data_IF_464238877469
#
_entry.id   IF_464238877469
#
_cell.length_a   1.000
_cell.length_b   1.000
_cell.length_c   1.000
_cell.angle_alpha   90.00
_cell.angle_beta   90.00
_cell.angle_gamma   90.00
#
_symmetry.space_group_name_H-M   'P 1'
#
loop_
_entity.id
_entity.type
_entity.pdbx_description
1 polymer ?
#
# COMPACT_ATOMS: atom_id res chain seq x y z
N UNK A 1 20.20 -8.64 24.46
CA UNK A 1 19.61 -7.60 23.27
C UNK A 1 18.35 -8.84 22.58
N UNK A 2 17.27 -8.38 23.13
CA UNK A 2 16.17 -8.32 22.24
C UNK A 2 16.15 -8.47 20.78
N UNK A 3 15.64 -9.07 20.17
CA UNK A 3 15.41 -8.53 18.10
C UNK A 3 14.22 -8.36 18.19
N UNK A 4 13.31 -7.77 17.33
CA UNK A 4 12.36 -7.57 16.88
C UNK A 4 12.30 -8.13 15.53
N UNK A 5 11.58 -8.61 15.39
CA UNK A 5 11.50 -9.12 14.25
C UNK A 5 9.67 -9.17 13.42
N UNK A 6 9.33 -9.17 12.70
CA UNK A 6 7.86 -8.60 12.01
C UNK A 6 8.26 -8.78 10.71
N UNK A 7 6.93 -9.37 9.95
CA UNK A 7 7.15 -9.61 8.19
C UNK A 7 5.09 -9.14 8.01
N UNK A 8 5.13 -8.61 6.60
CA UNK A 8 4.19 -8.12 6.79
C UNK A 8 3.85 -8.22 5.25
N UNK A 9 3.12 -7.99 4.22
CA UNK A 9 2.64 -8.32 3.07
C UNK A 9 1.20 -7.86 2.47
N UNK A 10 1.22 -6.86 1.58
CA UNK A 10 0.35 -6.32 0.67
C UNK A 10 -0.07 -6.77 -0.57
N UNK A 11 -1.30 -7.17 -0.94
CA UNK A 11 -1.33 -7.22 -2.61
C UNK A 11 -1.12 -5.87 -3.13
N UNK A 12 -0.89 -6.06 -4.52
CA UNK A 12 -1.24 -5.17 -5.41
C UNK A 12 -2.65 -4.46 -5.61
N UNK A 13 -2.93 -3.12 -6.09
CA UNK A 13 -4.19 -2.85 -6.94
C UNK A 13 -4.18 -2.22 -8.00
N UNK A 14 -5.15 -2.47 -8.96
CA UNK A 14 -5.73 -2.12 -10.07
C UNK A 14 -7.20 -1.57 -10.40
N UNK A 15 -7.01 0.10 -9.73
CA UNK A 15 -8.23 0.96 -10.46
C UNK A 15 -8.77 0.73 -11.53
N UNK A 16 -9.76 0.62 -12.09
CA UNK A 16 -10.14 0.43 -13.29
C UNK A 16 -11.77 1.61 -13.70
N UNK A 17 -11.91 2.28 -12.89
CA UNK A 17 -12.73 3.78 -12.99
C UNK A 17 -12.88 3.95 -11.61
N UNK A 18 -12.48 4.99 -11.52
CA UNK A 18 -12.76 5.97 -9.90
C UNK A 18 -13.32 7.30 -10.20
N UNK A 19 -14.04 7.99 -9.37
CA UNK A 19 -14.13 9.48 -9.05
C UNK A 19 -12.88 9.88 -7.41
N UNK A 20 -12.50 10.84 -7.76
CA UNK A 20 -11.86 11.86 -6.77
C UNK A 20 -12.94 12.87 -5.90
N UNK A 21 -12.55 12.27 -4.94
CA UNK A 21 -13.30 13.07 -3.56
C UNK A 21 -12.30 13.33 -2.28
N UNK A 22 -11.87 14.85 -2.61
CA UNK A 22 -10.42 15.03 -1.61
C UNK A 22 -10.70 16.58 -0.88
N UNK A 23 -12.20 17.01 -1.31
CA UNK A 23 -12.62 18.09 -0.83
C UNK A 23 -12.56 18.58 0.36
N UNK A 24 -12.61 17.86 1.50
CA UNK A 24 -12.36 17.90 2.72
C UNK A 24 -10.97 18.23 3.38
N UNK A 25 -11.36 18.92 4.22
CA UNK A 25 -9.90 19.41 4.69
C UNK A 25 -9.01 18.55 5.68
N UNK A 26 -10.16 17.53 6.07
CA UNK A 26 -9.55 16.35 7.06
C UNK A 26 -9.07 15.22 5.75
N UNK A 27 -7.48 14.77 5.44
CA UNK A 27 -7.30 13.94 5.20
C UNK A 27 -7.53 12.22 5.20
N UNK A 28 -8.40 11.80 6.69
CA UNK A 28 -9.52 10.69 6.88
C UNK A 28 -10.15 10.80 5.59
N UNK A 29 -11.00 11.99 5.63
CA UNK A 29 -12.26 11.80 4.95
C UNK A 29 -12.36 11.84 3.08
N UNK A 30 -10.80 12.43 2.92
CA UNK A 30 -10.28 12.14 1.22
C UNK A 30 -10.08 11.00 0.87
N UNK A 31 -10.98 10.50 -0.28
CA UNK A 31 -10.57 9.55 -0.69
C UNK A 31 -11.12 9.04 -2.29
N UNK A 32 -11.43 8.29 -3.19
CA UNK A 32 -11.74 7.95 -3.84
C UNK A 32 -13.57 6.84 -4.35
N UNK A 33 -14.35 7.10 -5.12
CA UNK A 33 -14.89 6.53 -5.60
C UNK A 33 -14.55 5.23 -6.77
N UNK A 34 -15.36 4.23 -7.02
CA UNK A 34 -14.77 3.69 -7.61
C UNK A 34 -14.71 1.79 -7.59
N UNK A 35 -13.94 1.34 -8.96
CA UNK A 35 -14.19 -0.18 -9.10
C UNK A 35 -12.66 -0.41 -9.50
N UNK A 36 -12.17 -1.75 -8.78
CA UNK A 36 -11.04 -2.01 -9.27
C UNK A 36 -10.79 -3.90 -8.58
N UNK A 37 -9.57 -4.05 -8.64
CA UNK A 37 -8.81 -5.41 -8.15
C UNK A 37 -7.80 -5.26 -7.51
N UNK A 38 -7.74 -6.42 -6.19
CA UNK A 38 -6.32 -6.62 -5.63
C UNK A 38 -5.70 -7.91 -6.61
N UNK A 39 -4.87 -7.65 -6.21
CA UNK A 39 -3.39 -9.45 -6.81
C UNK A 39 -3.08 -9.77 -5.97
N UNK A 40 -2.97 -10.76 -5.64
CA UNK A 40 -2.26 -11.72 -4.76
C UNK A 40 -0.21 -11.11 -4.75
N UNK A 41 0.03 -10.89 -5.76
CA UNK A 41 1.50 -10.47 -5.91
C UNK A 41 1.48 -8.97 -5.69
N UNK A 42 2.19 -8.29 -4.47
CA UNK A 42 2.45 -6.70 -4.04
C UNK A 42 3.72 -6.68 -3.36
N UNK A 43 3.73 -6.49 -2.44
CA UNK A 43 4.86 -5.88 -1.77
C UNK A 43 4.80 -7.05 0.19
N UNK A 44 5.97 -7.30 0.20
CA UNK A 44 6.22 -8.13 0.74
C UNK A 44 7.19 -7.27 1.89
N UNK A 45 7.63 -6.85 3.48
CA UNK A 45 8.64 -6.07 4.40
C UNK A 45 8.73 -6.95 5.09
N UNK A 46 9.77 -7.30 5.57
CA UNK A 46 10.46 -7.44 7.03
C UNK A 46 11.22 -6.60 7.70
N UNK A 47 10.84 -6.45 8.47
CA UNK A 47 11.10 -5.26 10.08
C UNK A 47 11.89 -6.38 10.94
N UNK A 48 13.29 -5.34 11.12
CA UNK A 48 14.12 -5.92 12.08
C UNK A 48 14.54 -4.70 13.20
N UNK A 49 14.26 -4.71 14.24
CA UNK A 49 14.22 -3.47 15.56
C UNK A 49 14.92 -4.23 16.89
N UNK A 50 15.88 -3.56 16.60
CA UNK A 50 16.84 -3.45 18.08
C UNK A 50 17.29 -2.38 19.06
N UNK A 51 16.89 -2.58 19.94
CA UNK A 51 17.34 -1.71 21.12
C UNK A 51 18.62 -0.39 20.95
N UNK A 52 17.48 0.59 20.59
CA UNK A 52 19.25 1.73 20.57
C UNK A 52 18.21 2.88 20.00
N UNK A 53 19.06 3.87 19.39
CA UNK A 53 18.90 5.40 18.74
C UNK A 53 17.87 5.30 17.70
N UNK A 54 16.87 5.82 17.44
CA UNK A 54 15.61 5.77 16.82
C UNK A 54 16.31 5.83 15.36
N UNK A 55 16.02 5.11 14.34
CA UNK A 55 16.56 4.98 12.89
C UNK A 55 15.92 4.26 12.22
N UNK A 56 16.25 4.96 10.70
CA UNK A 56 15.46 3.48 9.64
C UNK A 56 16.87 2.88 8.49
N UNK A 57 16.97 2.00 9.08
CA UNK A 57 17.54 1.51 7.39
C UNK A 57 16.74 0.52 6.44
N UNK A 58 16.17 1.39 5.28
CA UNK A 58 15.75 0.18 4.37
C UNK A 58 16.88 -0.47 3.08
N UNK A 59 16.43 -1.59 3.27
CA UNK A 59 16.49 -2.73 1.69
C UNK A 59 15.95 -2.98 1.05
N UNK A 60 16.00 -2.27 -0.49
CA UNK A 60 15.32 -3.23 -1.45
C UNK A 60 15.86 -4.46 -1.68
N UNK A 61 15.56 -5.69 -2.27
CA UNK A 61 15.55 -7.02 -2.14
C UNK A 61 15.95 -7.01 -3.71
N UNK A 62 15.19 -6.71 -4.79
CA UNK A 62 15.20 -7.64 -5.97
C UNK A 62 14.81 -5.97 -7.31
N UNK A 63 14.82 -4.70 -6.83
CA UNK A 63 14.64 -3.64 -7.26
C UNK A 63 15.18 -2.46 -6.59
N UNK A 64 15.24 -1.41 -7.42
CA UNK A 64 15.09 -0.06 -6.43
C UNK A 64 14.22 0.06 -5.92
N UNK A 65 13.61 1.05 -4.83
CA UNK A 65 12.41 1.90 -4.69
C UNK A 65 12.31 2.92 -3.71
N UNK A 66 11.54 3.59 -3.20
CA UNK A 66 11.29 4.70 -2.63
C UNK A 66 11.78 4.71 -1.13
N UNK A 67 12.94 4.98 -0.95
CA UNK A 67 12.84 4.92 0.96
C UNK A 67 12.31 5.89 1.63
N UNK A 68 11.82 7.27 1.33
CA UNK A 68 11.17 7.42 1.51
C UNK A 68 9.37 7.60 1.96
N UNK A 69 9.05 6.47 1.49
CA UNK A 69 7.51 6.00 1.59
C UNK A 69 7.87 5.21 3.12
N UNK A 70 8.92 4.42 3.04
CA UNK A 70 8.92 3.78 4.70
C UNK A 70 9.16 4.44 6.40
N UNK A 71 10.43 5.99 5.33
CA UNK A 71 10.34 6.47 6.19
C UNK A 71 9.20 7.12 7.07
N UNK A 72 8.58 7.61 6.24
CA UNK A 72 7.10 8.24 6.66
C UNK A 72 5.93 7.46 7.24
N UNK A 73 6.12 6.36 6.52
CA UNK A 73 5.38 4.96 7.60
C UNK A 73 6.36 4.98 9.14
N UNK A 74 7.58 4.95 9.29
CA UNK A 74 7.77 4.37 10.51
C UNK A 74 7.32 5.99 11.36
N UNK A 75 7.75 7.38 11.00
CA UNK A 75 7.54 8.24 11.63
C UNK A 75 5.91 8.76 11.85
N UNK A 76 4.87 8.46 11.02
CA UNK A 76 3.71 8.30 11.20
C UNK A 76 3.19 7.25 12.76
N UNK A 77 3.63 6.10 12.14
CA UNK A 77 3.99 4.79 13.33
C UNK A 77 4.52 5.00 14.87
N UNK A 78 5.81 5.87 14.74
CA UNK A 78 5.59 6.41 15.86
C UNK A 78 4.97 7.64 16.54
N UNK A 79 3.83 8.61 15.91
CA UNK A 79 3.45 9.20 16.28
C UNK A 79 1.84 9.13 17.08
N UNK A 80 1.49 7.61 16.96
CA UNK A 80 0.92 6.95 17.30
C UNK A 80 0.95 5.52 18.73
N UNK A 81 2.34 4.87 18.26
CA UNK A 81 3.37 4.41 19.16
C UNK A 81 4.07 4.93 19.47
N UNK A 82 4.84 5.48 20.49
CA UNK A 82 6.05 6.03 20.82
C UNK A 82 7.09 5.34 20.90
N UNK A 83 6.75 4.05 21.25
CA UNK A 83 7.39 3.05 22.09
C UNK A 83 8.55 2.54 20.94
N UNK A 84 7.94 2.91 19.44
CA UNK A 84 9.07 2.39 18.36
C UNK A 84 10.34 3.46 18.18
N UNK A 85 10.19 4.51 19.05
CA UNK A 85 11.70 5.56 18.54
C UNK A 85 12.50 4.84 19.94
N UNK A 86 12.15 3.43 20.46
CA UNK A 86 13.37 3.28 21.30
C UNK A 86 14.26 2.29 20.38
N UNK A 87 13.71 1.83 19.51
CA UNK A 87 14.65 0.83 18.32
C UNK A 87 15.48 1.81 17.42
N UNK A 88 16.56 0.99 16.22
CA UNK A 88 16.94 1.42 15.56
C UNK A 88 16.47 -0.03 14.31
N UNK A 89 15.81 0.67 13.27
CA UNK A 89 14.87 -0.32 12.32
C UNK A 89 15.92 -0.53 11.28
N UNK A 90 15.79 -2.01 10.50
CA UNK A 90 16.00 -2.55 9.74
C UNK A 90 14.72 -2.99 8.88
N UNK A 91 14.36 -2.83 7.66
CA UNK A 91 13.28 -3.05 7.20
C UNK A 91 13.48 -3.17 4.89
N UNK A 92 13.48 -4.99 5.43
CA UNK A 92 13.93 -5.35 3.80
C UNK A 92 12.66 -5.51 3.03
N UNK A 93 12.71 -5.27 1.59
CA UNK A 93 11.84 -4.92 1.19
C UNK A 93 11.39 -5.97 -0.63
N UNK A 94 10.45 -6.75 -0.73
CA UNK A 94 10.49 -7.14 -1.87
C UNK A 94 8.84 -7.19 -3.14
N UNK A 95 9.48 -6.21 -3.98
CA UNK A 95 8.29 -5.83 -5.04
C UNK A 95 8.07 -7.10 -6.09
N UNK A 96 6.49 -7.73 -5.93
CA UNK A 96 6.68 -8.54 -7.09
C UNK A 96 6.35 -7.62 -8.38
N UNK A 97 6.18 -6.45 -8.60
CA UNK A 97 5.61 -6.20 -9.28
C UNK A 97 6.19 -4.65 -9.27
N UNK A 98 6.12 -3.74 -10.98
CA UNK A 98 6.79 -2.56 -10.74
C UNK A 98 6.30 -1.55 -10.32
N UNK A 99 6.85 -0.55 -9.59
CA UNK A 99 6.82 0.67 -9.00
C UNK A 99 6.23 1.87 -10.20
N UNK A 100 5.35 2.89 -10.17
CA UNK A 100 5.44 3.93 -11.08
C UNK A 100 4.35 3.03 -12.34
N UNK A 101 3.67 2.15 -12.28
CA UNK A 101 2.64 1.43 -13.76
C UNK A 101 1.37 1.75 -13.35
N UNK A 102 0.79 2.00 -12.07
CA UNK A 102 -0.71 2.17 -11.64
C UNK A 102 -1.38 0.70 -11.49
N UNK A 103 -0.23 0.23 -10.17
CA UNK A 103 -0.57 -1.45 -9.33
C UNK A 103 -0.51 -0.79 -7.81
N UNK A 104 -0.54 -0.05 -7.46
CA UNK A 104 -1.03 0.39 -6.08
C UNK A 104 0.06 0.41 -5.49
N UNK A 105 1.63 0.42 -5.82
CA UNK A 105 2.46 -0.39 -5.10
C UNK A 105 2.70 0.47 -3.67
N UNK A 106 2.82 1.52 -3.71
CA UNK A 106 3.00 2.74 -2.62
C UNK A 106 1.96 2.32 -1.31
N UNK A 107 0.59 2.06 -1.79
CA UNK A 107 -0.65 1.96 -1.33
C UNK A 107 0.04 0.41 -0.27
N UNK A 108 0.19 -0.85 -1.28
CA UNK A 108 0.81 -2.06 -0.62
C UNK A 108 1.79 -1.98 0.21
N UNK A 109 2.49 -1.20 -0.25
CA UNK A 109 4.27 -0.76 0.67
C UNK A 109 3.69 -0.48 1.99
N UNK A 110 3.24 0.56 1.62
CA UNK A 110 2.61 0.84 3.13
C UNK A 110 1.97 0.23 4.41
N UNK A 111 1.10 -0.52 3.86
CA UNK A 111 0.20 -1.77 4.80
C UNK A 111 1.05 -2.66 4.72
N UNK A 112 2.47 -3.32 4.20
CA UNK A 112 3.15 -4.22 4.38
C UNK A 112 4.27 -3.96 5.46
N UNK A 113 4.80 -2.34 5.06
CA UNK A 113 5.45 -1.74 6.22
C UNK A 113 5.11 -2.30 7.62
N UNK A 114 3.65 -1.00 7.53
CA UNK A 114 3.22 -0.59 8.66
C UNK A 114 2.86 -2.11 9.67
N UNK A 115 2.31 -3.31 9.03
CA UNK A 115 2.14 -4.73 9.16
C UNK A 115 3.27 -5.17 9.62
N UNK A 116 4.27 -4.81 9.25
CA UNK A 116 5.84 -5.51 9.78
C UNK A 116 6.66 -4.88 11.12
N UNK A 117 6.23 -3.48 11.19
CA UNK A 117 6.60 -2.79 12.25
C UNK A 117 5.67 -3.67 13.40
N UNK A 118 3.83 -3.48 13.74
CA UNK A 118 3.47 -3.28 14.16
C UNK A 118 3.87 -4.92 14.89
N UNK A 119 3.52 -6.12 13.75
CA UNK A 119 3.86 -7.58 14.33
C UNK A 119 5.38 -7.44 14.98
N UNK A 120 6.51 -7.13 14.26
CA UNK A 120 7.69 -6.93 15.25
C UNK A 120 7.48 -6.31 16.96
N UNK A 121 6.74 -5.56 16.96
CA UNK A 121 6.55 -4.49 18.47
C UNK A 121 5.54 -5.82 18.86
N UNK A 122 4.84 -6.75 18.55
CA UNK A 122 4.11 -7.78 19.50
C UNK A 122 2.60 -7.07 19.48
N UNK A 123 1.74 -6.32 18.32
CA UNK A 123 0.78 -5.86 18.34
C UNK A 123 -0.39 -6.59 18.23
N UNK A 124 -1.40 -7.26 18.68
CA UNK A 124 -2.63 -8.19 18.46
C UNK A 124 -3.08 -8.13 16.67
N UNK A 125 -2.83 -9.33 16.52
CA UNK A 125 -3.22 -9.19 14.92
C UNK A 125 -4.03 -8.61 14.31
N UNK A 126 -5.61 -8.21 14.88
CA UNK A 126 -6.57 -7.95 14.32
C UNK A 126 -6.32 -6.37 13.90
N UNK A 127 -6.03 -5.82 15.41
CA UNK A 127 -6.26 -4.46 15.42
C UNK A 127 -4.50 -4.03 14.60
N UNK A 128 -3.59 -4.94 14.63
CA UNK A 128 -2.27 -4.28 13.52
C UNK A 128 -2.83 -4.39 12.05
N UNK A 129 -4.12 -5.32 11.84
CA UNK A 129 -4.63 -5.39 10.20
C UNK A 129 -5.05 -3.63 10.17
N UNK A 130 -6.06 -3.62 10.97
CA UNK A 130 -7.13 -2.45 10.41
C UNK A 130 -5.86 -1.13 11.19
N UNK A 131 -5.17 -1.15 11.71
CA UNK A 131 -4.30 -0.05 12.17
C UNK A 131 -3.39 -0.21 11.12
N UNK A 132 -3.04 -1.19 10.23
CA UNK A 132 -1.73 -0.86 9.11
C UNK A 132 -2.65 -0.39 7.43
N UNK A 133 -3.61 -0.67 7.88
CA UNK A 133 -4.95 -0.04 6.75
C UNK A 133 -4.84 1.90 6.93
N UNK A 134 -5.13 2.11 8.11
CA UNK A 134 -5.65 3.59 8.72
C UNK A 134 -4.22 4.25 8.69
N UNK A 135 -3.34 3.82 9.29
CA UNK A 135 -1.46 4.53 9.00
C UNK A 135 -1.28 4.77 7.48
N UNK A 136 -1.54 3.39 6.31
CA UNK A 136 -1.45 3.50 4.93
C UNK A 136 -2.06 4.33 4.10
N UNK A 137 -3.30 4.56 5.15
CA UNK A 137 -4.01 5.45 4.06
C UNK A 137 -3.32 7.30 4.39
N UNK A 138 -3.00 7.48 5.89
CA UNK A 138 -2.62 8.64 6.53
C UNK A 138 -1.19 8.64 5.41
N UNK A 139 -0.42 7.80 5.54
CA UNK A 139 0.67 8.06 4.23
C UNK A 139 0.22 8.55 3.24
N UNK A 140 -0.37 7.82 2.57
CA UNK A 140 -0.64 8.02 1.03
C UNK A 140 -1.11 9.27 0.62
N UNK A 141 -1.88 9.98 1.99
CA UNK A 141 -2.48 11.33 1.41
C UNK A 141 -1.59 12.23 2.08
N UNK A 142 -0.98 12.25 2.87
CA UNK A 142 0.59 12.84 3.22
C UNK A 142 1.15 13.14 2.24
N UNK A 143 1.59 12.16 1.15
CA UNK A 143 2.62 12.07 0.13
C UNK A 143 1.58 11.96 -1.20
N UNK A 144 0.48 12.50 -1.42
CA UNK A 144 -0.65 13.10 -2.38
C UNK A 144 -0.27 12.32 -3.32
N UNK A 145 -0.50 10.28 -3.19
CA UNK A 145 0.12 10.15 -3.96
C UNK A 145 -0.91 8.94 -4.22
N UNK A 146 -1.93 8.65 -3.05
CA UNK A 146 -3.34 7.59 -3.64
C UNK A 146 -4.24 8.06 -2.97
N UNK A 147 -5.51 7.88 -3.23
CA UNK A 147 -6.64 8.69 -3.08
C UNK A 147 -7.64 6.86 -2.59
N UNK A 148 -7.64 5.52 -3.32
CA UNK A 148 -8.34 4.39 -2.91
C UNK A 148 -7.69 3.60 -3.16
N UNK A 149 -6.30 3.17 -3.23
CA UNK A 149 -6.01 1.99 -3.32
C UNK A 149 -6.47 1.34 -1.58
N UNK A 150 -5.86 1.95 -0.94
CA UNK A 150 -5.55 1.86 0.65
C UNK A 150 -7.19 1.22 0.90
N UNK A 151 -8.26 1.98 0.37
CA UNK A 151 -9.77 1.63 0.73
C UNK A 151 -9.87 0.53 -0.22
N UNK A 152 -9.69 -0.15 -1.13
CA UNK A 152 -9.71 -0.62 -2.06
C UNK A 152 -9.15 -2.18 -1.43
N UNK A 153 -7.58 -1.95 -1.06
CA UNK A 153 -6.56 -3.25 -0.16
C UNK A 153 -7.31 -3.54 0.80
N UNK A 154 -8.23 -2.84 1.40
CA UNK A 154 -9.01 -3.44 2.73
C UNK A 154 -9.98 -4.32 2.48
N UNK A 155 -11.45 -3.66 1.24
CA UNK A 155 -11.77 -4.75 0.70
C UNK A 155 -11.79 -6.50 0.26
N UNK A 156 -10.40 -6.07 -0.38
CA UNK A 156 -9.78 -7.29 -0.96
C UNK A 156 -10.73 -7.24 -2.06
N UNK A 157 -10.29 -8.50 -3.26
CA UNK A 157 -10.84 -9.07 -4.26
C UNK A 157 -10.86 -8.39 -5.47
N UNK A 158 -12.10 -8.15 -6.35
CA UNK A 158 -13.08 -7.27 -6.70
C UNK A 158 -13.56 -6.28 -6.15
N UNK A 159 -13.56 -4.88 -6.13
CA UNK A 159 -13.93 -4.40 -5.19
C UNK A 159 -14.88 -3.06 -5.79
N UNK A 160 -15.74 -2.54 -5.09
CA UNK A 160 -16.55 -1.14 -5.41
C UNK A 160 -16.17 -0.35 -4.54
N UNK A 161 -15.53 0.96 -4.59
CA UNK A 161 -15.62 1.99 -3.48
C UNK A 161 -17.08 2.47 -3.47
N UNK A 162 -17.55 2.63 -2.39
CA UNK A 162 -18.84 3.25 -2.10
C UNK A 162 -19.56 4.66 -1.43
N UNK A 163 -17.96 4.70 -0.49
CA UNK A 163 -17.47 6.16 -0.17
C UNK A 163 -16.61 6.25 0.07
N UNK A 164 -15.97 7.71 0.05
CA UNK A 164 -14.61 7.82 -0.25
C UNK A 164 -14.08 8.02 1.13
N UNK A 165 -12.72 8.02 1.53
CA UNK A 165 -11.97 8.14 2.86
C UNK A 165 -11.16 6.84 3.02
N UNK A 166 -10.69 6.89 4.93
CA UNK A 166 -10.31 5.64 5.28
C UNK A 166 -10.89 4.80 5.57
N UNK A 167 -10.51 3.47 5.43
CA UNK A 167 -11.63 2.28 5.97
C UNK A 167 -11.53 2.22 7.49
N UNK A 168 -10.73 2.56 8.29
CA UNK A 168 -10.38 2.75 9.77
C UNK A 168 -10.23 3.53 10.14
N UNK A 169 -10.54 4.54 10.91
CA UNK A 169 -10.23 5.58 11.84
C UNK A 169 -10.44 5.62 13.32
N UNK A 170 -10.10 6.61 14.10
CA UNK A 170 -10.67 6.67 15.27
C UNK A 170 -9.34 5.70 16.24
N UNK A 171 -9.65 5.85 17.66
CA UNK A 171 -9.03 5.22 18.45
C UNK A 171 -9.41 3.56 18.46
N UNK A 172 -10.42 3.16 18.31
CA UNK A 172 -10.72 1.64 18.33
C UNK A 172 -10.81 1.20 16.63
N UNK A 173 -10.21 1.57 16.15
CA UNK A 173 -10.21 1.51 14.49
C UNK A 173 -11.11 0.27 13.95
N UNK A 174 -12.62 0.62 14.61
CA UNK A 174 -13.97 -0.44 14.22
C UNK A 174 -14.69 -0.28 13.01
N UNK A 175 -13.85 1.54 12.76
CA UNK A 175 -14.66 1.63 10.91
C UNK A 175 -14.39 3.13 10.64
N UNK A 176 -14.39 3.64 9.28
CA UNK A 176 -14.05 4.54 8.83
C UNK A 176 -14.90 5.34 7.65
N UNK A 177 -14.55 6.53 7.60
CA UNK A 177 -15.51 6.90 6.66
C UNK A 177 -15.58 6.60 5.06
N UNK A 178 -14.30 5.91 4.67
CA UNK A 178 -14.11 5.13 3.62
C UNK A 178 -15.24 3.88 3.72
N UNK A 179 -15.90 3.12 2.76
CA UNK A 179 -16.53 2.35 2.54
C UNK A 179 -16.01 1.66 0.99
N UNK A 180 -15.98 0.14 0.64
CA UNK A 180 -15.37 -1.01 -0.17
C UNK A 180 -16.37 -2.18 -0.07
N UNK A 181 -17.35 -2.34 -0.58
CA UNK A 181 -17.60 -3.75 -1.05
C UNK A 181 -16.53 -4.70 -1.44
N UNK A 182 -15.84 -5.78 -1.57
CA UNK A 182 -15.33 -6.14 -2.09
C UNK A 182 -16.09 -7.54 -2.61
N UNK A 183 -15.22 -8.80 -3.35
CA UNK A 183 -16.09 -10.23 -3.37
C UNK A 183 -14.96 -10.85 -4.16
N UNK A 184 -14.21 -12.30 -4.07
CA UNK A 184 -13.76 -13.24 -4.27
C UNK A 184 -13.52 -13.45 -5.15
N UNK A 185 -12.97 -14.18 -6.24
CA UNK A 185 -12.85 -15.53 -7.16
C UNK A 185 -11.66 -15.78 -7.70
N UNK A 186 -11.20 -17.00 -7.41
CA UNK A 186 -9.81 -17.20 -7.62
C UNK A 186 -9.96 -17.21 -9.72
N UNK A 187 -9.79 -15.86 -10.05
CA UNK A 187 -9.80 -16.12 -11.45
C UNK A 187 -8.55 -15.21 -11.93
N UNK A 188 -7.74 -16.17 -12.89
CA UNK A 188 -6.12 -15.85 -12.94
C UNK A 188 -6.29 -14.70 -14.06
N UNK A 189 -5.52 -13.79 -13.60
CA UNK A 189 -4.91 -12.23 -14.42
C UNK A 189 -4.15 -12.02 -15.41
N UNK A 190 -3.93 -11.44 -16.55
CA UNK A 190 -2.77 -11.21 -17.21
C UNK A 190 -2.72 -10.32 -16.96
N UNK A 191 -1.15 -9.67 -16.68
CA UNK A 191 -0.75 -8.81 -16.82
C UNK A 191 0.36 -8.37 -17.69
N UNK A 192 -0.16 -7.42 -18.34
CA UNK A 192 1.11 -6.82 -19.13
C UNK A 192 1.47 -4.99 -18.99
N UNK A 193 2.73 -5.19 -18.84
CA UNK A 193 3.51 -3.55 -19.16
C UNK A 193 4.55 -3.49 -19.51
N UNK A 194 5.30 -2.03 -19.90
CA UNK A 194 6.34 -1.51 -20.55
C UNK A 194 7.40 -1.75 -19.56
N UNK A 195 8.51 -2.38 -20.18
CA UNK A 195 9.76 -1.95 -19.59
C UNK A 195 10.45 -0.61 -19.05
N UNK A 196 9.91 0.19 -19.51
CA UNK A 196 10.38 1.31 -19.06
C UNK A 196 9.21 2.18 -18.60
N UNK A 197 8.95 3.14 -17.40
CA UNK A 197 8.10 3.63 -16.75
C UNK A 197 7.86 4.69 -17.83
N UNK A 198 6.86 5.21 -18.64
CA UNK A 198 6.48 6.14 -18.96
C UNK A 198 5.99 6.97 -17.97
N UNK A 199 6.03 8.05 -17.75
CA UNK A 199 5.47 9.37 -16.84
C UNK A 199 4.27 9.91 -18.11
N UNK A 200 3.06 9.03 -18.09
CA UNK A 200 1.55 9.26 -19.16
C UNK A 200 0.55 9.57 -18.62
N UNK A 201 1.04 10.73 -17.28
CA UNK A 201 -0.01 11.52 -17.25
C UNK A 201 -0.63 12.58 -18.11
N UNK A 202 0.41 13.50 -18.22
CA UNK A 202 0.57 14.58 -19.09
C UNK A 202 1.03 14.34 -20.78
N UNK A 203 0.87 13.60 -21.67
CA UNK A 203 0.87 13.04 -22.79
C UNK A 203 -0.16 12.76 -23.86
N UNK A 204 -0.93 11.69 -22.86
CA UNK A 204 -2.47 11.28 -23.42
C UNK A 204 -3.01 12.06 -24.13
N UNK A 205 -3.40 13.42 -24.22
CA UNK A 205 -4.00 14.42 -24.38
C UNK A 205 -3.50 14.71 -26.52
N UNK A 206 -2.17 14.42 -26.72
CA UNK A 206 -1.53 14.87 -27.83
C UNK A 206 -0.34 14.20 -28.44
N UNK A 207 -0.54 13.29 -28.53
CA UNK A 207 0.31 12.65 -29.92
C UNK A 207 -0.24 11.17 -29.91
N UNK A 208 -0.88 11.24 -32.14
CA UNK A 208 -0.82 9.73 -32.59
C UNK A 208 0.91 10.05 -33.25
N UNK A 209 1.54 8.40 -32.77
CA UNK A 209 3.13 7.75 -33.42
C UNK A 209 3.30 7.02 -32.38
N UNK A 210 3.92 5.60 -32.85
CA UNK A 210 5.05 5.02 -32.39
C UNK A 210 4.85 3.78 -31.05
N UNK A 211 4.10 2.89 -31.30
CA UNK A 211 4.60 1.97 -30.34
C UNK A 211 5.81 0.96 -30.93
N UNK A 212 6.92 1.08 -30.21
CA UNK A 212 8.21 0.36 -31.09
C UNK A 212 9.01 -0.48 -30.03
N UNK A 213 8.55 -0.55 -28.70
CA UNK A 213 8.79 -0.67 -27.18
C UNK A 213 8.06 -2.03 -26.44
N UNK A 214 9.27 -3.34 -26.31
CA UNK A 214 8.88 -4.70 -26.23
C UNK A 214 7.99 -4.33 -24.78
N UNK A 215 6.74 -5.26 -24.68
CA UNK A 215 6.53 -5.44 -23.39
C UNK A 215 6.89 -6.54 -22.25
N UNK A 216 6.84 -6.38 -21.19
CA UNK A 216 7.39 -7.76 -20.25
C UNK A 216 5.73 -7.94 -20.08
N UNK A 217 6.14 -9.56 -19.32
CA UNK A 217 4.68 -10.00 -19.66
C UNK A 217 4.73 -10.65 -17.82
N UNK A 218 4.32 -10.65 -16.82
CA UNK A 218 4.03 -11.35 -15.64
C UNK A 218 3.56 -12.63 -15.73
N UNK A 219 3.94 -13.94 -15.03
CA UNK A 219 3.22 -15.20 -15.36
C UNK A 219 1.92 -14.75 -14.84
N UNK A 220 0.81 -15.94 -14.95
CA UNK A 220 -0.50 -16.17 -14.08
C UNK A 220 -0.45 -15.27 -12.63
N UNK A 221 -1.38 -14.30 -12.60
CA UNK A 221 -1.69 -13.34 -11.53
C UNK A 221 -3.25 -13.83 -10.98
N UNK A 222 -3.20 -13.86 -9.81
CA UNK A 222 -4.65 -14.14 -8.94
C UNK A 222 -5.34 -13.19 -8.18
N UNK A 223 -6.58 -12.95 -8.35
CA UNK A 223 -6.74 -11.96 -7.75
C UNK A 223 -6.88 -12.84 -6.52
N UNK A 224 -7.03 -12.17 -5.29
CA UNK A 224 -7.25 -12.56 -3.41
C UNK A 224 -8.22 -11.55 -2.80
N UNK A 225 -9.10 -11.92 -1.62
CA UNK A 225 -9.71 -11.64 -1.35
C UNK A 225 -8.54 -11.42 0.37
N UNK A 226 -8.66 -9.96 0.41
CA UNK A 226 -8.00 -9.93 1.74
C UNK A 226 -9.01 -10.07 3.39
N UNK A 227 -9.27 -11.96 3.53
CA UNK A 227 -10.35 -11.92 4.68
C UNK A 227 -9.39 -12.20 5.80
#
# INVERSE_FOLDING_TARGET
MSVLLGRGEAGAHITLIFTVEDQSDDPIEQGSLGAGFSLHDGVEAIARGIEGEFGLQVRFLDCDGDESLYREVIETLALELPSTKNYAWEIAIRMALPTSQGFGMSAAGAVAATAAFLRAMGEPHEESMRRSFCLAHRVERKRSSGLGDVTALSAGGVERRIRAGAPFSGELLDHGPGHADGWTEHTPVLLAWRKKSGKHTSIYINNCRKCSDGFTFSRKLEIIAMV
#
